data_IF_934235972475
#
_entry.id   IF_934235972475
#
_cell.length_a   1.000
_cell.length_b   1.000
_cell.length_c   1.000
_cell.angle_alpha   90.00
_cell.angle_beta   90.00
_cell.angle_gamma   90.00
#
_symmetry.space_group_name_H-M   'P 1'
#
loop_
_entity.id
_entity.type
_entity.pdbx_description
1 polymer ?
#
# COMPACT_ATOMS: atom_id res chain seq x y z
N UNK A 1 -2.90 18.20 22.13
CA UNK A 1 -3.05 17.14 20.63
C UNK A 1 -4.59 16.62 20.23
N UNK A 2 -4.44 17.24 19.11
CA UNK A 2 -5.92 16.42 17.73
C UNK A 2 -5.66 14.63 18.18
N UNK A 3 -6.83 14.05 18.59
CA UNK A 3 -6.92 12.75 18.43
C UNK A 3 -6.97 12.14 16.86
N UNK A 4 -6.93 12.66 16.24
CA UNK A 4 -7.26 12.13 14.82
C UNK A 4 -6.37 13.16 13.60
N UNK A 5 -5.46 12.33 13.29
CA UNK A 5 -4.27 13.01 12.48
C UNK A 5 -4.97 12.77 11.03
N UNK A 6 -5.50 14.11 10.34
CA UNK A 6 -6.35 13.44 8.99
C UNK A 6 -5.06 12.77 7.97
N UNK A 7 -3.69 12.68 7.59
CA UNK A 7 -2.90 12.46 7.08
C UNK A 7 -1.38 12.47 7.36
N UNK A 8 -0.87 11.24 7.27
CA UNK A 8 0.55 11.12 7.26
C UNK A 8 0.78 10.91 6.12
N UNK A 9 1.83 11.33 5.32
CA UNK A 9 2.72 11.07 4.20
C UNK A 9 4.54 11.08 4.13
N UNK A 10 4.47 9.77 3.61
CA UNK A 10 6.42 9.62 3.44
C UNK A 10 6.36 9.28 1.86
N UNK A 11 7.67 10.23 1.90
CA UNK A 11 8.01 10.40 0.05
C UNK A 11 8.82 8.91 -0.02
N UNK A 12 9.55 8.88 -1.02
CA UNK A 12 9.44 8.08 -1.66
C UNK A 12 10.87 7.26 -0.82
N UNK A 13 12.06 8.37 -0.60
CA UNK A 13 13.67 8.55 0.52
C UNK A 13 13.41 8.07 1.72
N UNK A 14 12.06 8.25 2.46
CA UNK A 14 11.81 7.34 3.73
C UNK A 14 11.83 5.71 3.68
N UNK A 15 12.70 5.22 4.21
CA UNK A 15 12.63 3.72 4.95
C UNK A 15 11.65 3.04 5.30
N UNK A 16 11.42 2.09 5.03
CA UNK A 16 10.08 1.27 6.20
C UNK A 16 10.31 1.42 7.61
N UNK A 17 11.65 1.27 8.38
CA UNK A 17 11.89 1.51 9.45
C UNK A 17 12.07 2.99 10.47
N UNK A 18 12.08 3.85 9.20
CA UNK A 18 11.91 5.94 9.50
C UNK A 18 10.21 6.03 9.44
N UNK A 19 9.53 5.20 8.53
CA UNK A 19 8.11 5.41 8.62
C UNK A 19 7.59 4.71 9.94
N UNK A 20 7.74 3.67 10.32
CA UNK A 20 7.14 2.95 11.26
C UNK A 20 7.79 3.79 12.70
N UNK A 21 8.98 4.37 13.13
CA UNK A 21 9.41 5.20 14.00
C UNK A 21 8.85 6.43 13.99
N UNK A 22 8.28 6.82 12.77
CA UNK A 22 7.44 7.93 13.03
C UNK A 22 5.75 7.85 13.27
N UNK A 23 5.58 7.02 12.77
CA UNK A 23 4.11 6.56 13.26
C UNK A 23 4.42 6.13 15.01
N UNK A 24 4.79 5.61 15.22
CA UNK A 24 5.29 5.06 16.94
C UNK A 24 5.11 6.50 17.61
N UNK A 25 5.97 7.55 17.22
CA UNK A 25 5.74 8.72 17.75
C UNK A 25 4.03 9.89 17.57
N UNK A 26 3.95 8.96 16.67
CA UNK A 26 2.27 9.75 16.86
C UNK A 26 1.46 9.50 18.42
N UNK A 27 1.81 8.28 18.97
CA UNK A 27 1.47 7.44 20.24
C UNK A 27 0.16 6.41 19.80
N UNK A 28 -0.06 5.09 19.85
CA UNK A 28 -1.30 4.38 19.98
C UNK A 28 -2.57 4.86 20.01
N UNK A 29 -2.49 5.96 20.60
CA UNK A 29 -4.16 6.32 20.91
C UNK A 29 -4.23 7.22 19.99
N UNK A 30 -3.60 7.62 18.82
CA UNK A 30 -3.93 8.35 17.79
C UNK A 30 -4.93 7.56 16.80
N UNK A 31 -5.57 8.37 16.13
CA UNK A 31 -6.12 7.58 14.60
C UNK A 31 -5.62 8.25 13.81
N UNK A 32 -5.40 7.69 12.55
CA UNK A 32 -4.65 8.52 11.56
C UNK A 32 -5.58 8.16 10.60
N UNK A 33 -6.25 9.09 9.82
CA UNK A 33 -7.01 8.76 8.50
C UNK A 33 -6.34 8.26 6.98
N UNK A 34 -5.69 8.64 7.18
CA UNK A 34 -5.21 7.60 5.96
C UNK A 34 -3.41 8.33 6.10
N UNK A 35 -2.84 7.40 5.57
CA UNK A 35 -1.46 7.01 5.77
C UNK A 35 -0.73 6.73 3.98
N UNK A 36 0.11 7.66 3.31
CA UNK A 36 0.68 7.81 1.66
C UNK A 36 1.80 7.37 1.65
N UNK A 37 2.32 6.73 1.31
CA UNK A 37 3.55 5.98 0.88
C UNK A 37 4.05 6.41 -0.43
N UNK A 38 5.21 7.51 -0.78
CA UNK A 38 4.90 7.98 -2.20
C UNK A 38 4.23 8.91 -2.45
N UNK A 39 4.41 9.12 -3.70
CA UNK A 39 3.75 9.67 -4.59
C UNK A 39 3.78 9.53 -6.12
N UNK A 40 3.10 10.21 -6.69
CA UNK A 40 3.27 10.20 -8.23
C UNK A 40 4.26 10.65 -8.79
N UNK A 41 4.80 12.17 -8.34
CA UNK A 41 6.20 12.22 -8.70
C UNK A 41 7.26 11.02 -8.22
N UNK A 42 7.22 10.98 -7.09
CA UNK A 42 8.08 10.19 -6.71
C UNK A 42 7.65 8.65 -5.46
N UNK A 43 7.16 7.57 -7.05
CA UNK A 43 6.78 5.98 -6.39
C UNK A 43 7.66 5.68 -5.58
N UNK A 44 7.32 4.80 -4.83
CA UNK A 44 8.38 3.63 -3.83
C UNK A 44 8.20 2.38 -4.76
N UNK A 45 9.77 2.40 -5.02
CA UNK A 45 10.62 1.31 -6.19
C UNK A 45 9.99 -0.28 -4.91
N UNK A 46 9.35 -1.02 -6.00
CA UNK A 46 8.90 -2.27 -5.67
C UNK A 46 10.03 -2.63 -4.57
N UNK A 47 11.52 -3.19 -5.63
CA UNK A 47 12.18 -3.91 -4.61
C UNK A 47 13.23 -3.10 -3.75
N UNK A 48 12.93 -1.64 -3.78
CA UNK A 48 13.62 -0.86 -2.39
C UNK A 48 13.21 -0.63 -1.32
N UNK A 49 11.72 -0.18 -1.34
CA UNK A 49 11.19 0.63 -0.58
C UNK A 49 10.54 -0.28 0.47
N UNK A 50 10.35 -0.88 0.38
CA UNK A 50 10.12 -1.71 1.82
C UNK A 50 8.23 -1.62 2.31
N UNK A 51 7.40 -1.07 1.23
CA UNK A 51 6.20 -0.33 1.36
C UNK A 51 5.45 -0.84 2.22
N UNK A 52 5.44 -2.61 1.82
CA UNK A 52 4.88 -3.44 2.49
C UNK A 52 5.11 -3.51 4.48
N UNK A 53 6.50 -3.75 4.47
CA UNK A 53 7.15 -3.71 5.96
C UNK A 53 6.56 -3.10 6.96
N UNK A 54 6.50 -3.83 8.20
CA UNK A 54 6.06 -2.96 9.47
C UNK A 54 4.88 -2.58 10.01
N UNK A 55 4.09 -2.89 9.37
CA UNK A 55 2.62 -2.33 9.42
C UNK A 55 1.83 -2.91 10.42
N UNK A 56 2.41 -4.29 10.87
CA UNK A 56 2.07 -4.96 12.11
C UNK A 56 2.78 -4.87 13.48
N UNK A 57 2.92 -3.79 13.44
CA UNK A 57 3.81 -3.38 15.19
C UNK A 57 2.67 -2.50 16.06
N UNK A 58 2.18 -2.98 17.02
CA UNK A 58 1.50 -3.21 17.99
C UNK A 58 1.71 -1.91 18.76
N UNK A 59 2.18 -1.42 18.42
CA UNK A 59 2.86 0.01 18.99
C UNK A 59 1.92 1.91 18.10
N UNK A 60 1.83 1.41 16.47
CA UNK A 60 1.07 1.92 15.84
C UNK A 60 0.27 2.59 16.05
N UNK A 61 -0.17 3.78 15.65
CA UNK A 61 -2.00 4.20 16.06
C UNK A 61 -2.68 3.79 14.76
N UNK A 62 -4.34 3.62 15.65
CA UNK A 62 -5.12 3.10 14.50
C UNK A 62 -5.28 3.94 13.09
N UNK A 63 -4.93 3.32 11.87
CA UNK A 63 -4.72 3.47 10.74
C UNK A 63 -6.04 3.26 9.83
N UNK A 64 -6.88 3.92 9.28
CA UNK A 64 -8.21 3.33 8.48
C UNK A 64 -7.52 3.09 6.90
N UNK A 65 -7.17 4.06 6.57
CA UNK A 65 -6.79 3.64 5.25
C UNK A 65 -5.21 3.97 4.93
N UNK A 66 -4.68 2.69 4.44
CA UNK A 66 -3.06 3.12 3.73
C UNK A 66 -3.01 3.00 1.91
N UNK A 67 -2.19 4.30 1.87
CA UNK A 67 -2.24 4.48 0.19
C UNK A 67 -0.48 4.43 -0.25
N UNK A 68 -0.52 3.25 -1.20
CA UNK A 68 0.96 3.35 -1.70
C UNK A 68 1.05 3.39 -3.26
N UNK A 69 1.88 4.36 -3.70
CA UNK A 69 2.31 4.82 -5.16
C UNK A 69 3.77 3.96 -4.98
N UNK A 70 3.95 3.27 -6.26
CA UNK A 70 5.00 2.18 -6.20
C UNK A 70 5.08 1.94 -7.47
N UNK A 71 6.46 1.76 -8.18
CA UNK A 71 7.19 1.54 -9.06
C UNK A 71 7.84 0.19 -9.49
N UNK A 72 7.51 -0.05 -10.37
CA UNK A 72 8.40 -1.41 -10.71
C UNK A 72 9.65 -1.24 -11.45
N UNK A 73 10.74 -1.95 -11.36
CA UNK A 73 11.71 -1.56 -11.90
C UNK A 73 11.91 -2.03 -13.63
N UNK A 74 12.24 -1.29 -14.08
CA UNK A 74 12.36 -2.29 -15.85
C UNK A 74 12.95 -3.57 -15.39
N UNK A 75 13.56 -3.69 -15.19
CA UNK A 75 14.72 -5.07 -14.89
C UNK A 75 13.73 -6.02 -13.93
N UNK A 76 12.61 -5.71 -13.71
CA UNK A 76 11.55 -6.80 -12.66
C UNK A 76 10.69 -7.42 -13.97
N UNK A 77 10.79 -8.75 -13.87
CA UNK A 77 9.79 -9.14 -14.86
C UNK A 77 8.24 -9.11 -14.22
N UNK A 78 7.28 -8.94 -15.18
CA UNK A 78 5.80 -8.53 -14.68
C UNK A 78 4.90 -9.69 -14.21
N UNK A 79 5.43 -10.75 -14.40
CA UNK A 79 5.03 -12.42 -13.41
C UNK A 79 5.92 -12.06 -11.91
N UNK A 80 7.02 -12.14 -11.60
CA UNK A 80 7.89 -11.73 -10.49
C UNK A 80 7.47 -10.58 -9.95
N UNK A 81 7.05 -9.36 -10.59
CA UNK A 81 6.65 -8.11 -9.94
C UNK A 81 5.22 -8.28 -9.05
N UNK A 82 4.29 -9.16 -9.94
CA UNK A 82 2.87 -9.81 -9.48
C UNK A 82 2.60 -10.72 -8.64
N UNK A 83 3.74 -11.05 -8.13
CA UNK A 83 4.01 -12.34 -7.22
C UNK A 83 4.42 -11.48 -5.71
N UNK A 84 5.50 -10.43 -5.61
CA UNK A 84 6.24 -9.77 -5.00
C UNK A 84 4.84 -8.58 -4.55
N UNK A 85 4.28 -7.99 -5.35
CA UNK A 85 2.85 -7.34 -4.91
C UNK A 85 1.86 -7.94 -4.45
N UNK A 86 2.11 -9.60 -5.14
CA UNK A 86 0.50 -10.49 -4.38
C UNK A 86 0.88 -10.33 -2.53
N UNK A 87 2.06 -10.89 -2.79
CA UNK A 87 3.30 -11.39 -1.48
C UNK A 87 2.91 -10.34 -0.37
N UNK A 88 3.42 -8.80 -0.48
CA UNK A 88 3.52 -7.80 0.07
C UNK A 88 1.76 -7.04 0.43
N UNK A 89 1.20 -7.53 -0.55
CA UNK A 89 -0.27 -6.92 -0.03
C UNK A 89 -1.29 -8.16 0.71
N UNK A 90 -0.52 -9.30 0.49
CA UNK A 90 -1.01 -9.90 1.64
C UNK A 90 -0.61 -10.14 3.20
N UNK A 91 0.62 -10.00 3.47
CA UNK A 91 1.79 -9.60 4.31
C UNK A 91 0.75 -8.46 5.15
N UNK A 92 0.64 -7.38 4.35
CA UNK A 92 0.09 -6.30 5.38
C UNK A 92 -1.32 -6.30 5.71
N UNK A 93 -2.01 -7.30 4.40
CA UNK A 93 -3.34 -7.11 5.03
C UNK A 93 -3.69 -8.47 6.18
N UNK A 94 -2.82 -9.19 6.13
CA UNK A 94 -2.55 -10.34 6.99
C UNK A 94 -2.03 -9.68 8.28
N UNK A 95 -1.48 -8.45 8.42
CA UNK A 95 -1.05 -8.03 9.63
C UNK A 95 -2.47 -7.08 10.14
N UNK A 96 -2.38 -6.99 11.68
CA UNK A 96 -3.07 -6.48 12.75
C UNK A 96 -3.31 -5.17 12.85
N UNK A 97 -2.84 -4.39 11.71
CA UNK A 97 -3.10 -3.02 11.75
C UNK A 97 -4.70 -3.02 12.60
N UNK A 98 -4.77 -2.15 13.32
CA UNK A 98 -5.35 -1.18 14.20
C UNK A 98 -6.58 -0.75 13.24
N UNK A 99 -7.44 -0.83 12.94
CA UNK A 99 -8.60 0.02 12.47
C UNK A 99 -8.56 0.40 11.08
N UNK A 100 -7.77 -1.10 10.01
CA UNK A 100 -7.49 -1.03 8.87
C UNK A 100 -8.74 -1.15 8.25
N UNK A 101 -9.07 -0.30 6.92
CA UNK A 101 -10.66 -0.63 6.08
C UNK A 101 -10.06 -0.57 5.16
N UNK A 102 -9.25 0.40 4.59
CA UNK A 102 -8.75 -0.12 3.00
C UNK A 102 -7.63 0.02 2.55
N UNK A 103 -6.62 -0.39 1.48
CA UNK A 103 -5.66 -0.46 1.14
C UNK A 103 -5.71 -0.22 -0.57
N UNK A 104 -5.06 0.89 -0.87
CA UNK A 104 -4.88 1.19 -2.22
C UNK A 104 -3.57 1.46 -2.61
N UNK A 105 -3.57 0.57 -3.88
CA UNK A 105 -2.03 0.59 -4.82
C UNK A 105 -2.25 1.72 -5.82
N UNK A 106 -1.69 2.39 -5.92
CA UNK A 106 -1.01 2.79 -7.28
C UNK A 106 -0.02 2.37 -7.82
N UNK A 107 -0.25 1.84 -9.58
CA UNK A 107 1.15 1.65 -9.89
C UNK A 107 0.83 2.71 -11.55
N UNK A 108 2.16 3.34 -11.88
CA UNK A 108 2.27 4.29 -13.01
C UNK A 108 2.40 3.15 -14.13
N UNK A 109 1.78 3.39 -15.19
CA UNK A 109 2.08 2.68 -16.88
C UNK A 109 3.30 2.78 -17.25
N UNK A 110 3.93 1.30 -17.54
CA UNK A 110 5.38 1.27 -17.82
C UNK A 110 5.27 0.10 -17.81
N UNK A 111 4.74 -1.18 -17.80
CA UNK A 111 4.24 -2.79 -18.09
C UNK A 111 3.13 -3.19 -18.62
N UNK A 112 3.36 -3.35 -20.10
CA UNK A 112 1.69 -3.76 -20.94
C UNK A 112 1.09 -4.85 -20.20
N UNK A 113 2.14 -6.20 -19.58
CA UNK A 113 1.02 -7.08 -19.09
C UNK A 113 1.42 -7.29 -17.51
N UNK A 114 1.97 -6.26 -16.61
CA UNK A 114 1.89 -6.02 -15.45
C UNK A 114 0.65 -6.24 -15.20
N UNK A 115 -0.20 -5.62 -15.44
CA UNK A 115 -1.69 -5.05 -14.95
C UNK A 115 -2.41 -6.89 -14.90
N UNK A 116 -1.88 -7.74 -16.18
CA UNK A 116 -2.87 -8.62 -15.75
C UNK A 116 -1.41 -10.33 -15.27
N UNK A 117 -0.43 -10.05 -15.02
CA UNK A 117 0.18 -10.72 -13.87
C UNK A 117 0.03 -10.38 -12.73
N UNK A 118 -0.56 -9.03 -11.92
CA UNK A 118 -1.06 -9.22 -10.89
C UNK A 118 -2.13 -9.50 -11.03
N UNK A 119 -3.10 -9.35 -11.56
CA UNK A 119 -4.72 -9.84 -11.84
C UNK A 119 -4.50 -11.55 -11.42
N UNK A 120 -3.72 -12.24 -12.26
CA UNK A 120 -2.91 -14.01 -12.24
C UNK A 120 -2.74 -14.30 -10.85
N UNK A 121 -2.14 -13.81 -10.34
CA UNK A 121 -1.28 -13.82 -8.61
C UNK A 121 -2.37 -13.30 -7.77
N UNK A 122 -3.21 -12.28 -7.94
CA UNK A 122 -4.56 -11.74 -6.32
C UNK A 122 -5.58 -12.32 -7.06
N UNK A 123 -6.26 -13.24 -6.10
CA UNK A 123 -7.36 -13.50 -5.84
C UNK A 123 -8.53 -12.42 -5.60
N UNK A 124 -9.21 -12.61 -5.87
CA UNK A 124 -10.50 -11.49 -5.20
C UNK A 124 -10.65 -11.33 -4.15
N UNK A 125 -9.74 -12.49 -2.92
CA UNK A 125 -9.84 -11.87 -1.52
C UNK A 125 -8.64 -12.26 -0.86
N UNK A 126 -8.44 -11.62 0.69
CA UNK A 126 -7.21 -12.01 0.96
C UNK A 126 -7.98 -11.30 2.72
N UNK A 127 -8.04 -12.68 3.11
CA UNK A 127 -8.52 -12.66 5.15
C UNK A 127 -10.19 -11.97 4.83
N UNK A 128 -10.26 -10.60 5.51
CA UNK A 128 -11.63 -10.10 5.38
C UNK A 128 -11.61 -9.13 4.45
N UNK A 129 -10.65 -8.72 3.14
CA UNK A 129 -10.61 -7.90 2.50
C UNK A 129 -11.18 -8.77 1.14
N UNK A 130 -11.87 -7.94 0.79
CA UNK A 130 -12.10 -7.78 -0.82
C UNK A 130 -11.54 -7.38 -1.60
N UNK A 131 -10.76 -7.47 -2.94
CA UNK A 131 -9.71 -6.79 -3.89
C UNK A 131 -10.72 -6.58 -5.14
N UNK A 132 -10.23 -5.35 -5.83
CA UNK A 132 -11.02 -5.04 -6.63
C UNK A 132 -9.93 -4.17 -7.12
N UNK A 133 -9.83 -4.07 -9.12
CA UNK A 133 -8.78 -3.38 -10.20
C UNK A 133 -10.32 -2.50 -10.68
N UNK A 134 -9.61 -0.63 -10.26
CA UNK A 134 -10.32 -0.03 -10.77
C UNK A 134 -10.14 0.27 -12.36
N UNK A 135 -10.98 0.18 -13.00
CA UNK A 135 -10.56 0.36 -14.57
C UNK A 135 -10.04 1.80 -15.03
N UNK A 136 -8.55 2.18 -15.74
CA UNK A 136 -8.35 3.05 -15.89
C UNK A 136 -9.44 4.34 -16.34
N UNK A 137 -9.16 5.39 -14.94
CA UNK A 137 -9.92 6.60 -15.26
C UNK A 137 -9.57 7.40 -16.41
N UNK A 138 -10.49 8.62 -17.00
CA UNK A 138 -10.17 9.29 -18.34
C UNK A 138 -8.96 10.25 -17.61
N UNK A 139 -8.35 9.64 -16.43
CA UNK A 139 -7.37 10.97 -15.93
C UNK A 139 -5.95 10.05 -15.26
N UNK A 140 -5.83 8.49 -14.87
CA UNK A 140 -5.33 7.93 -14.45
C UNK A 140 -4.39 6.81 -15.50
N UNK A 141 -3.54 7.00 -15.68
CA UNK A 141 -2.56 5.97 -16.68
C UNK A 141 -1.79 5.35 -15.55
N UNK A 142 -2.15 4.10 -15.31
CA UNK A 142 -1.56 3.38 -13.90
C UNK A 142 -2.80 2.27 -13.90
N UNK A 143 -2.46 1.44 -13.04
CA UNK A 143 -3.30 0.26 -12.24
C UNK A 143 -3.31 0.63 -10.90
N UNK A 144 -5.03 1.01 -11.10
CA UNK A 144 -5.29 0.85 -9.39
C UNK A 144 -5.87 -0.48 -8.88
N UNK A 145 -5.38 -0.34 -7.56
CA UNK A 145 -5.77 -1.60 -6.83
C UNK A 145 -5.97 -1.36 -5.98
N UNK A 146 -7.51 -1.78 -5.33
CA UNK A 146 -8.25 -1.44 -3.77
C UNK A 146 -8.35 -2.81 -2.74
N UNK A 147 -7.89 -2.86 -1.88
CA UNK A 147 -8.52 -4.24 -1.02
C UNK A 147 -8.97 -3.47 0.35
N UNK A 148 -10.67 -3.65 0.57
CA UNK A 148 -12.09 -3.26 0.98
C UNK A 148 -12.02 -4.13 2.36
N UNK A 149 -12.15 -3.67 3.59
CA UNK A 149 -12.86 -4.92 4.44
C UNK A 149 -14.04 -4.84 4.80
N UNK A 150 -14.16 -6.03 4.88
CA UNK A 150 -15.87 -6.29 4.71
C UNK A 150 -16.34 -5.88 6.10
N UNK A 151 -17.65 -5.65 6.08
CA UNK A 151 -17.72 -5.00 7.41
C UNK A 151 -18.98 -6.00 8.35
#
# INVERSE_FOLDING_TARGET
MPREVPKVAFGAAVGAEDRIGVLEALAGEREVYRVYVGDEEEPVSLTQGGAFDGWGSNNLPSIRTVHVHMSVPDEVEDTVAGELIRDGLTSLLDCSVQGLQQVLLWLPEGHDDLGDAIRQCLHSRVGDFDITFEPDGPWVTGIEMRAIRRS
#
